data_IF_788698790706
#
_entry.id   IF_788698790706
#
_cell.length_a   1.000
_cell.length_b   1.000
_cell.length_c   1.000
_cell.angle_alpha   90.00
_cell.angle_beta   90.00
_cell.angle_gamma   90.00
#
_symmetry.space_group_name_H-M   'P 1'
#
loop_
_entity.id
_entity.type
_entity.pdbx_description
1 polymer ?
#
# COMPACT_ATOMS: atom_id res chain seq x y z
N UNK A 1 -9.28 -18.39 -8.29
CA UNK A 1 -9.51 -16.65 -9.06
C UNK A 1 -7.90 -16.17 -8.17
N UNK A 2 -7.52 -15.45 -9.09
CA UNK A 2 -6.22 -14.85 -8.34
C UNK A 2 -6.51 -13.04 -7.67
N UNK A 3 -5.81 -12.89 -6.39
CA UNK A 3 -6.52 -12.07 -5.64
C UNK A 3 -4.78 -11.14 -5.44
N UNK A 4 -4.98 -9.80 -5.83
CA UNK A 4 -4.14 -8.92 -5.61
C UNK A 4 -4.64 -8.00 -5.02
N UNK A 5 -3.39 -7.31 -4.18
CA UNK A 5 -3.70 -5.75 -3.78
C UNK A 5 -2.60 -5.10 -3.66
N UNK A 6 -3.23 -3.74 -4.24
CA UNK A 6 -2.23 -2.71 -4.83
C UNK A 6 -2.42 -2.30 -3.37
N UNK A 7 -1.20 -2.06 -2.53
CA UNK A 7 -1.02 -0.77 -1.54
C UNK A 7 -0.17 0.51 -1.77
N UNK A 8 -0.49 1.40 -1.84
CA UNK A 8 0.01 3.10 -1.99
C UNK A 8 -0.28 4.05 -1.01
N UNK A 9 1.49 4.39 -0.93
CA UNK A 9 1.56 5.52 0.20
C UNK A 9 0.51 6.69 -0.25
N UNK A 10 0.01 7.06 0.53
CA UNK A 10 -0.53 7.84 0.45
C UNK A 10 -0.14 9.70 0.32
N UNK A 11 -0.25 10.42 -0.62
CA UNK A 11 0.78 11.60 -0.59
C UNK A 11 2.29 11.98 -0.18
N UNK A 12 2.60 10.56 -1.08
CA UNK A 12 4.30 10.29 -0.40
C UNK A 12 5.11 11.32 -0.67
N UNK A 13 5.07 11.46 -2.35
CA UNK A 13 5.94 12.14 -3.09
C UNK A 13 6.28 14.29 -2.43
N UNK A 14 4.92 14.86 -2.54
CA UNK A 14 5.18 15.88 -1.48
C UNK A 14 5.31 15.60 0.22
N UNK A 15 5.47 14.26 0.88
CA UNK A 15 5.45 14.67 2.03
C UNK A 15 7.23 14.86 2.35
N UNK A 16 7.75 13.79 1.07
CA UNK A 16 9.01 13.39 1.32
C UNK A 16 10.08 14.77 1.17
N UNK A 17 9.49 16.04 0.56
CA UNK A 17 9.91 17.20 0.10
C UNK A 17 9.54 18.49 1.28
N UNK A 18 8.84 18.15 1.60
CA UNK A 18 7.68 19.54 2.29
C UNK A 18 8.11 19.51 4.00
N UNK A 19 8.46 20.57 4.80
CA UNK A 19 8.60 21.82 4.28
C UNK A 19 10.11 21.61 3.72
N UNK A 20 10.54 20.97 3.49
CA UNK A 20 11.87 20.72 3.22
C UNK A 20 12.28 19.09 3.13
N UNK A 21 13.07 18.80 2.33
CA UNK A 21 13.52 17.42 1.79
C UNK A 21 14.05 16.71 2.54
N UNK A 22 13.63 15.70 3.03
CA UNK A 22 13.60 14.71 3.97
C UNK A 22 15.34 13.93 3.82
N UNK A 23 16.20 13.73 4.46
CA UNK A 23 17.43 12.63 4.28
C UNK A 23 16.85 11.57 3.57
N UNK A 24 17.96 10.97 2.31
CA UNK A 24 17.44 10.03 1.54
C UNK A 24 18.32 8.40 2.51
N UNK A 25 18.99 8.79 3.01
CA UNK A 25 19.46 7.97 4.31
C UNK A 25 18.22 7.70 5.75
N UNK A 26 16.87 8.40 5.98
CA UNK A 26 15.79 8.61 6.72
C UNK A 26 15.04 7.75 5.49
N UNK A 27 14.47 8.11 4.35
CA UNK A 27 13.45 7.25 3.55
C UNK A 27 13.77 5.92 3.31
N UNK A 28 14.77 5.49 3.25
CA UNK A 28 15.65 4.42 3.13
C UNK A 28 14.92 3.98 4.14
N UNK A 29 15.29 3.83 5.41
CA UNK A 29 14.93 3.30 6.89
C UNK A 29 13.19 3.26 6.67
N UNK A 30 12.60 4.21 6.26
CA UNK A 30 11.36 3.97 6.18
C UNK A 30 10.47 3.60 5.45
N UNK A 31 11.19 3.20 4.58
CA UNK A 31 10.67 2.41 3.31
C UNK A 31 10.74 0.95 3.74
N UNK A 32 12.35 0.51 4.22
CA UNK A 32 12.18 -0.69 4.48
C UNK A 32 11.53 -1.21 5.90
N UNK A 33 11.18 -0.42 6.78
CA UNK A 33 10.54 -0.80 8.02
C UNK A 33 8.74 -0.88 7.73
N UNK A 34 8.59 -0.05 6.68
CA UNK A 34 6.96 -0.06 6.39
C UNK A 34 6.83 -1.41 5.20
N UNK A 35 7.34 -1.87 4.40
CA UNK A 35 7.73 -3.21 3.56
C UNK A 35 8.10 -4.05 4.63
N UNK A 36 8.73 -4.64 5.92
CA UNK A 36 9.23 -4.86 6.63
C UNK A 36 7.66 -5.21 7.53
N UNK A 37 7.14 -4.05 7.73
CA UNK A 37 5.68 -4.09 8.12
C UNK A 37 4.60 -4.85 7.94
N UNK A 38 4.55 -4.59 6.35
CA UNK A 38 3.44 -4.86 5.75
C UNK A 38 3.59 -6.37 5.63
N UNK A 39 4.81 -6.69 4.91
CA UNK A 39 5.42 -8.15 4.89
C UNK A 39 4.89 -8.85 6.18
N UNK A 40 5.37 -8.74 7.39
CA UNK A 40 4.66 -9.54 8.26
C UNK A 40 3.35 -9.40 8.67
N UNK A 41 2.58 -8.84 7.80
CA UNK A 41 0.71 -8.69 8.34
C UNK A 41 0.29 -9.43 7.40
N UNK A 42 0.77 -9.26 6.40
CA UNK A 42 0.47 -9.86 4.84
C UNK A 42 0.62 -11.56 5.43
N UNK A 43 2.04 -12.04 5.36
CA UNK A 43 2.78 -13.32 6.03
C UNK A 43 2.14 -14.09 7.19
N UNK A 44 1.62 -13.34 8.24
CA UNK A 44 1.01 -13.79 8.89
C UNK A 44 -0.80 -14.73 8.75
N UNK A 45 -1.30 -14.17 7.59
CA UNK A 45 -2.29 -14.61 6.67
C UNK A 45 -2.41 -15.07 5.51
N UNK A 46 -0.81 -15.70 5.85
CA UNK A 46 -0.32 -16.52 4.21
C UNK A 46 -0.72 -15.50 2.62
N UNK A 47 -0.26 -14.39 3.04
CA UNK A 47 -0.35 -13.31 1.65
C UNK A 47 1.69 -13.47 1.60
N UNK A 48 1.66 -12.69 0.21
CA UNK A 48 2.91 -11.86 0.17
C UNK A 48 3.12 -10.75 -0.73
N UNK A 49 4.04 -9.81 -0.04
CA UNK A 49 4.66 -8.64 -0.86
C UNK A 49 5.74 -8.38 -1.18
N UNK A 50 5.16 -8.23 -2.76
CA UNK A 50 6.63 -7.67 -3.54
C UNK A 50 6.83 -6.29 -3.51
N UNK A 51 7.71 -5.55 -3.29
CA UNK A 51 7.89 -3.85 -3.71
C UNK A 51 7.83 -3.86 -5.36
N UNK A 52 7.51 -3.05 -5.64
CA UNK A 52 7.09 -2.93 -6.82
C UNK A 52 7.75 -1.23 -7.17
N UNK A 53 7.17 -0.36 -7.34
CA UNK A 53 7.80 1.30 -7.41
C UNK A 53 8.09 1.61 -5.97
N UNK A 54 8.92 2.41 -5.92
CA UNK A 54 9.04 3.60 -4.43
C UNK A 54 7.44 3.36 -3.69
N UNK A 55 6.57 4.32 -4.18
CA UNK A 55 5.63 4.51 -2.97
C UNK A 55 4.22 3.68 -3.56
N UNK A 56 4.58 2.15 -4.27
CA UNK A 56 3.37 1.61 -4.45
C UNK A 56 3.61 -0.15 -4.44
N UNK A 57 3.50 -0.91 -3.13
CA UNK A 57 3.37 -2.30 -2.92
C UNK A 57 2.20 -3.29 -4.06
N UNK A 58 2.79 -4.30 -3.90
CA UNK A 58 1.83 -5.13 -4.63
C UNK A 58 1.80 -6.73 -3.72
N UNK A 59 0.44 -6.76 -3.13
CA UNK A 59 0.43 -8.41 -2.07
C UNK A 59 -0.44 -9.35 -3.08
N UNK A 60 0.19 -10.25 -3.09
CA UNK A 60 -0.80 -11.95 -3.68
C UNK A 60 -1.20 -11.91 -1.79
N UNK A 61 -2.70 -12.05 -2.10
CA UNK A 61 -3.89 -11.57 -0.93
C UNK A 61 -4.93 -12.82 -0.93
N UNK A 62 -4.98 -13.79 -1.40
CA UNK A 62 -5.69 -14.54 -1.96
C UNK A 62 -6.31 -15.47 -0.42
N UNK A 63 -7.53 -14.79 -0.29
CA UNK A 63 -8.38 -15.37 0.78
C UNK A 63 -8.41 -14.00 1.85
N UNK A 64 -7.49 -13.57 1.85
CA UNK A 64 -7.69 -12.13 2.96
C UNK A 64 -8.44 -11.42 2.44
N UNK A 65 -9.95 -11.08 3.44
CA UNK A 65 -11.00 -10.57 3.57
C UNK A 65 -10.97 -8.93 3.40
N UNK A 66 -11.70 -8.26 3.10
CA UNK A 66 -11.51 -6.87 3.23
C UNK A 66 -11.45 -6.31 4.98
N UNK A 67 -12.21 -7.10 5.60
CA UNK A 67 -12.14 -6.52 7.00
C UNK A 67 -10.70 -6.82 7.71
N UNK A 68 -10.23 -7.79 7.47
CA UNK A 68 -8.18 -7.99 7.67
C UNK A 68 -7.70 -6.77 7.06
N UNK A 69 -7.91 -6.65 5.49
CA UNK A 69 -7.19 -5.27 4.94
C UNK A 69 -7.64 -4.32 5.74
N UNK A 70 -8.32 -4.19 6.28
CA UNK A 70 -9.05 -2.46 7.08
C UNK A 70 -8.01 -2.72 8.30
N UNK A 71 -8.03 -3.78 9.02
CA UNK A 71 -7.03 -3.94 10.60
C UNK A 71 -5.72 -3.59 9.85
N UNK A 72 -5.06 -3.85 8.99
CA UNK A 72 -4.07 -4.30 8.16
C UNK A 72 -3.49 -1.94 8.47
N UNK A 73 -4.28 -2.00 7.40
CA UNK A 73 -4.33 -0.23 6.75
C UNK A 73 -4.07 0.35 8.21
N UNK A 74 -5.02 0.21 9.25
CA UNK A 74 -5.23 0.40 10.73
C UNK A 74 -4.27 0.58 11.29
N UNK A 75 -3.28 -0.43 11.26
CA UNK A 75 -2.39 -0.97 12.21
C UNK A 75 -1.22 -0.38 11.70
N UNK A 76 -0.97 0.04 10.12
CA UNK A 76 -0.13 0.36 9.44
C UNK A 76 -0.12 1.89 9.85
N UNK A 77 -1.72 2.81 9.21
CA UNK A 77 -1.37 3.83 9.39
C UNK A 77 -1.29 4.70 11.31
N UNK A 78 -1.57 3.99 11.84
CA UNK A 78 -1.07 3.98 13.38
C UNK A 78 0.25 4.20 13.95
N UNK A 79 1.19 4.08 12.88
CA UNK A 79 2.45 3.15 13.35
C UNK A 79 3.47 4.24 12.26
N UNK A 80 3.02 4.83 11.40
CA UNK A 80 4.10 5.33 10.62
C UNK A 80 3.64 7.02 10.60
N UNK A 81 5.08 7.68 10.10
CA UNK A 81 4.54 9.40 9.36
C UNK A 81 3.33 9.22 8.35
N UNK A 82 3.47 8.36 7.56
CA UNK A 82 2.59 8.22 6.30
C UNK A 82 1.32 7.19 6.23
N UNK A 83 0.40 7.60 5.62
CA UNK A 83 -0.76 6.24 5.49
C UNK A 83 -0.47 5.60 4.30
N UNK A 84 -0.98 4.22 4.00
CA UNK A 84 -1.09 3.56 2.50
C UNK A 84 -2.58 3.63 2.82
N UNK A 85 -3.53 3.66 1.19
CA UNK A 85 -4.34 3.30 0.53
C UNK A 85 -4.53 1.81 -0.10
N UNK A 86 -5.26 1.05 0.13
CA UNK A 86 -5.29 -0.43 -0.35
C UNK A 86 -6.75 -0.76 -1.34
N UNK A 87 -6.01 -0.86 -2.77
CA UNK A 87 -7.16 -1.59 -3.68
C UNK A 87 -6.71 -2.79 -3.72
N UNK A 88 -8.33 -3.77 -3.24
CA UNK A 88 -8.39 -5.57 -4.04
C UNK A 88 -9.09 -5.33 -5.29
N UNK A 89 -7.99 -6.54 -5.96
CA UNK A 89 -8.78 -6.65 -7.51
C UNK A 89 -8.83 -8.38 -7.47
N UNK A 90 -9.67 -9.19 -7.90
CA UNK A 90 -10.07 -10.66 -8.50
C UNK A 90 -9.94 -10.58 -9.71
N UNK A 91 -9.05 -11.41 -10.20
CA UNK A 91 -9.34 -11.81 -11.76
C UNK A 91 -9.16 -13.22 -12.25
N UNK A 92 -9.01 -13.49 -13.35
CA UNK A 92 -8.35 -15.39 -13.62
C UNK A 92 -6.75 -14.95 -13.99
N UNK A 93 -6.59 -13.85 -13.89
CA UNK A 93 -4.94 -13.84 -14.10
C UNK A 93 -4.17 -12.39 -13.72
N UNK A 94 -2.81 -12.64 -13.29
CA UNK A 94 -2.05 -11.41 -12.46
C UNK A 94 -2.68 -9.89 -13.04
N UNK A 95 -2.01 -9.80 -14.08
CA UNK A 95 -2.52 -8.10 -15.06
C UNK A 95 -4.00 -8.00 -14.23
N UNK A 96 -5.09 -8.50 -14.74
CA UNK A 96 -6.14 -8.02 -14.65
C UNK A 96 -6.53 -7.71 -13.12
N UNK A 97 -6.07 -8.59 -12.39
CA UNK A 97 -6.37 -8.65 -10.68
C UNK A 97 -5.79 -6.96 -10.22
N UNK A 98 -4.19 -6.70 -10.47
CA UNK A 98 -4.03 -5.46 -10.42
C UNK A 98 -4.43 -4.93 -11.10
N UNK A 99 -4.94 -4.93 -12.42
CA UNK A 99 -5.77 -3.59 -12.94
C UNK A 99 -6.74 -3.24 -11.87
N UNK A 100 -7.85 -4.21 -12.01
CA UNK A 100 -8.96 -3.44 -10.99
C UNK A 100 -8.53 -3.03 -9.65
N UNK A 101 -7.55 -3.80 -8.99
CA UNK A 101 -6.99 -2.54 -7.79
C UNK A 101 -6.30 -1.42 -8.29
N UNK A 102 -5.56 -0.98 -9.15
CA UNK A 102 -5.40 0.14 -9.31
C UNK A 102 -6.90 1.41 -9.75
N UNK A 103 -7.37 0.34 -10.70
CA UNK A 103 -8.44 1.78 -11.46
C UNK A 103 -9.34 2.13 -9.68
N UNK A 104 -9.58 1.12 -8.85
CA UNK A 104 -10.55 1.31 -7.55
C UNK A 104 -9.70 2.86 -7.02
N UNK A 105 -8.49 2.57 -6.90
CA UNK A 105 -7.75 3.34 -6.37
C UNK A 105 -7.56 4.76 -7.02
N UNK A 106 -7.58 4.50 -8.12
CA UNK A 106 -7.71 6.11 -8.91
C UNK A 106 -9.30 6.40 -8.75
N UNK A 107 -10.02 6.12 -8.87
CA UNK A 107 -11.06 6.58 -8.74
C UNK A 107 -11.65 6.99 -7.57
N UNK A 108 -11.04 6.77 -6.36
CA UNK A 108 -10.68 7.51 -5.14
C UNK A 108 -10.11 8.82 -5.00
N UNK A 109 -9.36 9.13 -6.01
CA UNK A 109 -8.81 10.57 -6.52
C UNK A 109 -6.95 10.24 -6.71
N UNK A 110 -6.38 11.29 -6.85
CA UNK A 110 -5.07 11.60 -6.79
C UNK A 110 -4.13 10.89 -5.80
N UNK A 111 -3.34 9.92 -5.82
CA UNK A 111 -2.10 9.74 -5.05
C UNK A 111 -1.37 10.81 -4.22
N UNK A 112 -1.08 11.90 -4.67
CA UNK A 112 -0.56 13.26 -4.30
C UNK A 112 -1.78 14.11 -3.74
N UNK A 113 -2.86 13.40 -3.70
CA UNK A 113 -4.25 14.41 -2.76
C UNK A 113 -3.71 14.28 -1.49
N UNK A 114 -3.97 15.16 -0.66
CA UNK A 114 -3.67 15.44 0.66
C UNK A 114 -4.86 15.15 1.42
N UNK A 115 -6.02 15.22 0.69
CA UNK A 115 -7.39 14.35 0.90
C UNK A 115 -7.43 13.01 1.05
N UNK A 116 -7.10 12.46 0.41
CA UNK A 116 -7.09 10.56 0.41
C UNK A 116 -5.83 10.15 1.11
N UNK A 117 -6.60 9.58 2.43
CA UNK A 117 -5.95 9.66 3.01
C UNK A 117 -6.45 7.96 4.07
N UNK A 118 -5.51 7.13 3.96
CA UNK A 118 -5.87 5.30 4.67
C UNK A 118 -7.36 4.76 3.91
N UNK A 119 -7.59 5.07 2.93
CA UNK A 119 -8.42 4.25 2.03
C UNK A 119 -8.02 2.97 1.84
#
# INVERSE_FOLDING_TARGET
MLQLTLIQLDNYGPWTVTPRPHPEAELQILQAELFSSLEREFRRRKGLVFQARQDNLLALSNGISLPEHRRIAERINRRFPVTVSMGVGVARTPYEAQRRASRFLQGLGSSRSGERKGR
#
